data_IF_897909117442
#
_entry.id   IF_897909117442
#
_cell.length_a   1.000
_cell.length_b   1.000
_cell.length_c   1.000
_cell.angle_alpha   90.00
_cell.angle_beta   90.00
_cell.angle_gamma   90.00
#
_symmetry.space_group_name_H-M   'P 1'
#
loop_
_entity.id
_entity.type
_entity.pdbx_description
1 polymer ?
#
# COMPACT_ATOMS: atom_id res chain seq x y z
N UNK A 1 32.90 30.09 47.97
CA UNK A 1 31.68 29.68 46.28
C UNK A 1 31.50 28.58 45.77
N UNK A 2 30.07 28.21 46.39
CA UNK A 2 29.33 26.82 46.01
C UNK A 2 28.49 27.07 44.81
N UNK A 3 28.80 26.28 43.80
CA UNK A 3 27.67 26.64 42.37
C UNK A 3 26.29 26.01 42.86
N UNK A 4 25.21 26.43 42.31
CA UNK A 4 24.15 25.76 42.42
C UNK A 4 23.58 24.66 40.84
N UNK A 5 24.37 23.47 41.19
CA UNK A 5 23.63 22.61 40.23
C UNK A 5 22.22 22.32 40.36
N UNK A 6 21.56 23.05 39.54
CA UNK A 6 20.58 23.18 39.27
C UNK A 6 20.11 21.42 39.44
N UNK A 7 19.01 21.27 40.65
CA UNK A 7 18.36 19.52 40.41
C UNK A 7 17.40 20.13 39.21
N UNK A 8 17.37 18.86 38.28
CA UNK A 8 16.96 18.94 36.95
C UNK A 8 15.38 17.89 37.77
N UNK A 9 14.02 19.19 37.59
CA UNK A 9 13.00 18.21 38.37
C UNK A 9 12.87 16.84 37.18
N UNK A 10 12.94 15.47 37.92
CA UNK A 10 13.03 14.63 37.66
C UNK A 10 11.50 13.61 37.30
N UNK A 11 11.21 14.69 38.74
CA UNK A 11 9.58 14.45 39.40
C UNK A 11 8.65 14.99 37.64
N UNK A 12 9.31 15.78 36.95
CA UNK A 12 7.83 16.42 35.93
C UNK A 12 7.71 15.43 34.65
N UNK A 13 8.89 14.69 34.57
CA UNK A 13 9.36 13.96 33.45
C UNK A 13 8.48 12.99 33.02
N UNK A 14 7.66 11.98 33.57
CA UNK A 14 6.75 10.97 33.65
C UNK A 14 5.61 11.80 33.18
N UNK A 15 5.19 13.45 33.24
CA UNK A 15 4.00 14.03 32.87
C UNK A 15 4.00 14.58 31.77
N UNK A 16 5.41 14.62 31.23
CA UNK A 16 5.72 15.54 29.87
C UNK A 16 5.83 14.42 29.21
N UNK A 17 6.62 13.13 28.88
CA UNK A 17 6.49 11.97 28.05
C UNK A 17 5.11 11.45 27.88
N UNK A 18 4.47 11.41 29.05
CA UNK A 18 2.37 10.88 28.67
C UNK A 18 2.03 12.21 27.90
N UNK A 19 2.22 13.24 27.81
CA UNK A 19 1.31 14.44 27.08
C UNK A 19 2.40 14.11 25.71
N UNK A 20 3.24 14.05 25.65
CA UNK A 20 4.41 13.83 24.25
C UNK A 20 3.43 12.59 23.50
N UNK A 21 3.44 11.22 24.18
CA UNK A 21 3.04 10.06 23.77
C UNK A 21 1.19 10.33 23.30
N UNK A 22 0.62 11.22 24.29
CA UNK A 22 -0.86 11.48 23.42
C UNK A 22 -0.83 12.38 22.42
N UNK A 23 0.13 13.65 22.74
CA UNK A 23 -0.19 14.26 21.10
C UNK A 23 0.69 14.00 19.93
N UNK A 24 1.55 12.53 20.24
CA UNK A 24 2.29 11.84 18.76
C UNK A 24 0.42 10.87 18.81
N UNK A 25 0.25 10.13 19.60
CA UNK A 25 -0.89 9.79 18.91
C UNK A 25 -2.23 10.15 18.48
N UNK A 26 -2.60 11.17 19.03
CA UNK A 26 -3.79 12.11 18.85
C UNK A 26 -3.24 13.00 16.84
N UNK A 27 -2.07 13.25 16.92
CA UNK A 27 -1.51 13.55 16.03
C UNK A 27 -1.72 12.43 14.68
N UNK A 28 -1.22 11.13 15.04
CA UNK A 28 -1.41 10.11 14.10
C UNK A 28 -3.02 10.05 13.51
N UNK A 29 -3.68 9.85 14.56
CA UNK A 29 -5.58 9.88 14.52
C UNK A 29 -5.66 10.82 13.52
N UNK A 30 -5.71 11.81 13.62
CA UNK A 30 -5.99 13.70 13.06
C UNK A 30 -5.65 13.30 11.52
N UNK A 31 -4.03 12.84 11.53
CA UNK A 31 -4.06 12.69 10.38
C UNK A 31 -4.19 11.75 9.26
N UNK A 32 -4.44 10.30 10.08
CA UNK A 32 -5.62 9.51 8.98
C UNK A 32 -6.92 9.75 9.07
N UNK A 33 -7.23 10.20 9.72
CA UNK A 33 -8.73 10.46 9.25
C UNK A 33 -8.76 12.07 8.39
N UNK A 34 -7.71 12.54 8.46
CA UNK A 34 -7.73 13.62 7.56
C UNK A 34 -7.92 13.19 6.21
N UNK A 35 -6.74 12.20 6.26
CA UNK A 35 -6.56 11.47 4.29
C UNK A 35 -7.72 10.32 4.42
N UNK A 36 -8.63 9.97 4.88
CA UNK A 36 -9.85 8.98 4.40
C UNK A 36 -10.51 10.11 3.94
N UNK A 37 -10.35 11.70 3.98
CA UNK A 37 -11.01 12.46 3.08
C UNK A 37 -10.46 13.20 1.70
N UNK A 38 -9.13 13.47 2.16
CA UNK A 38 -8.51 14.03 1.56
C UNK A 38 -7.16 13.19 0.75
N UNK A 39 -7.28 13.62 -0.59
CA UNK A 39 -6.09 12.59 -1.16
C UNK A 39 -4.38 13.53 -0.78
N UNK A 40 -4.26 12.03 -0.18
CA UNK A 40 -2.65 12.07 -0.07
C UNK A 40 -1.73 12.97 -1.13
N UNK A 41 -1.53 14.18 -0.94
CA UNK A 41 -0.15 14.40 -2.39
C UNK A 41 1.23 13.89 -2.04
N UNK A 42 1.44 12.92 -1.33
CA UNK A 42 2.85 12.09 -1.62
C UNK A 42 2.65 11.07 -0.62
N UNK A 43 3.59 10.31 -0.27
CA UNK A 43 3.60 9.08 0.33
C UNK A 43 5.24 8.92 0.99
N UNK A 44 5.21 8.17 2.31
CA UNK A 44 6.51 8.37 3.01
C UNK A 44 7.57 7.32 1.82
N UNK A 45 6.92 6.80 1.15
CA UNK A 45 7.89 5.94 -0.29
C UNK A 45 8.35 7.07 -0.94
N UNK A 46 7.71 7.49 -2.15
CA UNK A 46 8.12 8.57 -2.48
C UNK A 46 8.74 9.54 -2.12
N UNK A 47 8.76 10.29 -0.95
CA UNK A 47 9.80 11.26 -0.14
C UNK A 47 10.88 10.41 -0.19
N UNK A 48 11.04 8.96 0.31
CA UNK A 48 12.35 8.51 0.27
C UNK A 48 13.24 8.13 -1.03
N UNK A 49 12.48 8.26 -2.46
CA UNK A 49 12.94 8.16 -3.17
C UNK A 49 13.41 9.40 -3.95
N UNK A 50 12.65 10.78 -3.29
CA UNK A 50 13.33 11.78 -3.98
C UNK A 50 14.23 12.24 -3.04
N UNK A 51 14.54 11.61 -1.69
CA UNK A 51 15.68 11.96 -1.05
C UNK A 51 16.65 11.42 -1.16
N UNK A 52 16.85 10.04 -1.63
CA UNK A 52 17.70 9.29 -2.36
C UNK A 52 18.38 9.18 -3.90
N UNK A 53 17.51 9.52 -4.17
CA UNK A 53 17.71 10.11 -5.49
C UNK A 53 18.71 11.18 -5.79
N UNK A 54 18.44 12.51 -4.80
CA UNK A 54 19.21 13.93 -4.82
C UNK A 54 20.37 13.39 -3.82
N UNK A 55 20.88 12.63 -3.09
CA UNK A 55 21.73 12.07 -2.12
C UNK A 55 22.64 11.16 -3.01
N UNK A 56 22.20 10.53 -3.83
CA UNK A 56 23.33 10.28 -4.43
C UNK A 56 23.61 10.49 -5.85
N UNK A 57 23.05 11.67 -6.29
CA UNK A 57 23.17 12.81 -7.86
C UNK A 57 22.41 12.14 -8.70
N UNK A 58 21.33 11.23 -8.74
CA UNK A 58 20.48 10.66 -9.66
C UNK A 58 19.78 11.89 -10.30
N UNK A 59 20.83 12.73 -10.89
CA UNK A 59 20.00 13.85 -11.83
C UNK A 59 18.77 13.65 -12.93
N UNK A 60 18.13 12.01 -13.73
CA UNK A 60 17.62 11.94 -14.48
C UNK A 60 16.27 11.41 -13.71
N UNK A 61 16.72 10.78 -12.19
CA UNK A 61 15.14 10.35 -11.52
C UNK A 61 14.00 11.40 -11.33
N UNK A 62 12.83 11.59 -12.34
CA UNK A 62 11.46 12.07 -11.93
C UNK A 62 10.36 11.42 -11.47
N UNK A 63 10.31 11.89 -10.64
CA UNK A 63 8.89 11.16 -9.60
C UNK A 63 7.89 11.80 -10.49
N UNK A 64 6.84 10.88 -10.96
CA UNK A 64 5.74 11.18 -11.59
C UNK A 64 4.58 10.06 -11.02
N UNK A 65 3.62 11.44 -10.57
CA UNK A 65 2.54 10.62 -9.50
C UNK A 65 1.39 11.85 -10.25
N UNK A 66 0.42 11.22 -10.46
CA UNK A 66 -0.97 11.82 -10.37
C UNK A 66 -1.57 11.21 -9.33
N UNK A 67 -3.09 11.97 -8.89
CA UNK A 67 -4.29 11.42 -8.07
C UNK A 67 -5.35 11.17 -9.06
N UNK A 68 -5.69 10.18 -9.07
CA UNK A 68 -6.97 9.77 -9.64
C UNK A 68 -8.23 9.32 -8.64
N UNK A 69 -9.16 10.20 -8.61
CA UNK A 69 -10.31 9.72 -7.90
C UNK A 69 -11.47 8.68 -8.39
N UNK A 70 -11.13 7.82 -7.32
CA UNK A 70 -12.19 6.41 -7.38
C UNK A 70 -13.64 6.65 -8.95
N UNK A 71 -13.99 7.22 -9.17
CA UNK A 71 -15.35 7.59 -10.05
C UNK A 71 -14.34 7.85 -11.41
N UNK A 72 -13.01 7.81 -11.20
CA UNK A 72 -12.14 8.03 -12.55
C UNK A 72 -11.17 7.00 -12.66
N UNK A 73 -11.08 5.83 -11.52
CA UNK A 73 -10.49 4.67 -12.24
C UNK A 73 -11.28 3.44 -13.05
N UNK A 74 -10.72 3.03 -13.88
CA UNK A 74 -11.17 1.70 -14.59
C UNK A 74 -11.36 0.79 -13.61
N UNK A 75 -12.75 0.00 -12.68
CA UNK A 75 -12.92 -1.01 -11.66
C UNK A 75 -12.49 -2.20 -11.84
N UNK A 76 -11.46 -2.48 -13.18
CA UNK A 76 -10.64 -3.39 -13.85
C UNK A 76 -9.57 -3.18 -12.69
N UNK A 77 -9.11 -2.42 -12.47
CA UNK A 77 -8.09 -2.10 -11.34
C UNK A 77 -7.55 -2.23 -10.51
N UNK A 78 -8.98 -1.79 -9.71
CA UNK A 78 -8.52 -2.07 -8.21
C UNK A 78 -9.42 -3.48 -7.83
N UNK A 79 -9.80 -3.90 -9.23
CA UNK A 79 -10.58 -6.03 -9.19
C UNK A 79 -8.95 -6.63 -9.39
N UNK A 80 -8.05 -5.85 -10.04
CA UNK A 80 -6.52 -6.48 -10.32
C UNK A 80 -6.42 -6.57 -9.25
N UNK A 81 -6.07 -5.55 -7.85
CA UNK A 81 -4.63 -5.14 -7.25
C UNK A 81 -5.56 -6.79 -6.51
N UNK A 82 -6.83 -6.34 -6.11
CA UNK A 82 -7.28 -7.40 -5.12
C UNK A 82 -6.85 -9.19 -5.61
N UNK A 83 -7.37 -9.46 -6.96
CA UNK A 83 -7.22 -10.65 -6.95
C UNK A 83 -5.86 -11.04 -7.56
N UNK A 84 -4.58 -9.88 -7.82
CA UNK A 84 -3.16 -10.14 -7.65
C UNK A 84 -2.28 -10.53 -6.05
N UNK A 85 -2.80 -9.63 -5.29
CA UNK A 85 -2.26 -9.10 -4.01
C UNK A 85 -2.97 -9.49 -2.62
N UNK A 86 -4.11 -9.64 -2.80
CA UNK A 86 -5.65 -9.91 -1.31
C UNK A 86 -6.91 -10.39 -2.28
N UNK A 87 -6.81 -11.48 -2.24
CA UNK A 87 -8.43 -12.07 -3.18
C UNK A 87 -9.36 -11.89 -1.75
N UNK A 88 -9.07 -11.84 -0.69
CA UNK A 88 -9.76 -11.58 0.85
C UNK A 88 -9.91 -10.37 1.25
N UNK A 89 -9.57 -9.61 0.65
CA UNK A 89 -9.58 -8.12 1.01
C UNK A 89 -10.49 -7.23 1.57
N UNK A 90 -11.93 -7.73 0.74
CA UNK A 90 -13.27 -7.31 1.15
C UNK A 90 -13.50 -8.09 2.93
N UNK A 91 -13.07 -9.06 2.95
CA UNK A 91 -13.55 -10.25 3.92
C UNK A 91 -12.89 -9.91 5.30
N UNK A 92 -11.39 -9.08 5.77
CA UNK A 92 -10.67 -9.13 6.88
C UNK A 92 -10.60 -7.54 7.36
N UNK A 93 -10.41 -7.59 8.64
CA UNK A 93 -9.63 -6.42 9.17
C UNK A 93 -8.03 -5.94 8.89
N UNK A 94 -7.89 -5.85 7.82
CA UNK A 94 -5.88 -5.28 7.49
C UNK A 94 -5.41 -6.73 7.60
N UNK A 95 -5.38 -7.78 7.97
CA UNK A 95 -4.34 -9.16 8.75
C UNK A 95 -5.34 -10.33 8.42
N UNK A 96 -5.11 -10.70 7.23
CA UNK A 96 -5.38 -12.38 6.30
C UNK A 96 -4.37 -13.23 7.54
N UNK A 97 -5.03 -13.45 8.45
CA UNK A 97 -4.29 -14.63 9.57
C UNK A 97 -4.49 -15.70 8.95
N UNK A 98 -6.09 -16.47 8.36
CA UNK A 98 -5.68 -17.82 7.69
C UNK A 98 -4.27 -18.03 6.28
N UNK A 99 -3.99 -16.83 5.79
CA UNK A 99 -2.83 -16.34 4.90
C UNK A 99 -1.59 -15.79 5.95
N UNK A 100 -1.90 -15.61 6.72
CA UNK A 100 -0.53 -15.95 7.80
C UNK A 100 -0.43 -17.38 8.35
N UNK A 101 -1.30 -18.28 8.95
CA UNK A 101 -1.42 -19.65 9.44
C UNK A 101 -0.58 -20.43 8.24
N UNK A 102 -1.25 -20.22 7.05
CA UNK A 102 -1.00 -21.21 5.93
C UNK A 102 0.57 -20.63 5.43
N UNK A 103 1.07 -19.74 5.47
CA UNK A 103 2.60 -19.07 5.05
C UNK A 103 3.69 -19.45 6.02
N UNK A 104 3.17 -19.54 7.35
CA UNK A 104 4.07 -20.24 8.52
C UNK A 104 4.20 -21.84 8.48
N UNK A 105 2.71 -22.69 8.08
CA UNK A 105 3.03 -24.08 7.66
C UNK A 105 3.81 -24.56 6.48
N UNK A 106 3.77 -23.87 5.33
CA UNK A 106 4.20 -23.57 4.71
C UNK A 106 6.15 -23.10 4.57
N UNK A 107 6.35 -22.27 5.04
CA UNK A 107 7.96 -21.98 5.82
C UNK A 107 8.25 -23.42 6.77
N UNK A 108 7.82 -24.01 7.44
CA UNK A 108 7.91 -25.49 8.43
C UNK A 108 8.41 -26.20 7.30
N UNK A 109 7.40 -26.42 6.24
CA UNK A 109 7.70 -27.48 5.17
C UNK A 109 9.12 -26.74 4.48
N UNK A 110 9.80 -26.31 4.68
CA UNK A 110 11.06 -25.73 3.87
C UNK A 110 10.38 -25.24 2.57
N UNK A 111 9.57 -24.04 2.30
CA UNK A 111 9.30 -23.03 1.16
C UNK A 111 9.10 -21.80 2.07
N UNK A 112 9.68 -21.52 0.32
CA UNK A 112 10.08 -19.92 1.16
C UNK A 112 9.13 -18.77 1.24
N UNK A 113 8.65 -18.62 2.62
CA UNK A 113 7.91 -18.11 3.47
C UNK A 113 7.78 -16.60 2.66
N UNK A 114 6.71 -17.07 1.71
CA UNK A 114 5.92 -15.74 1.10
C UNK A 114 4.90 -14.47 2.05
N UNK A 115 5.88 -13.31 2.02
CA UNK A 115 5.38 -12.77 2.54
C UNK A 115 3.62 -11.43 1.77
N UNK A 116 2.40 -12.38 2.90
CA UNK A 116 1.72 -11.72 2.18
C UNK A 116 1.31 -11.05 2.84
N UNK A 117 1.24 -9.52 2.98
CA UNK A 117 0.97 -8.57 3.32
C UNK A 117 -0.37 -8.01 2.48
N UNK A 118 -1.46 -8.17 3.54
CA UNK A 118 -2.51 -7.22 2.83
C UNK A 118 -2.73 -5.96 2.27
N UNK A 119 -3.61 -5.11 1.41
CA UNK A 119 -3.36 -4.42 0.86
C UNK A 119 -3.39 -3.50 1.48
N UNK A 120 -4.15 -3.66 3.13
CA UNK A 120 -4.01 -2.07 4.04
C UNK A 120 -2.92 -1.84 4.52
N UNK A 121 -2.08 -3.50 4.63
CA UNK A 121 -0.66 -3.64 5.57
C UNK A 121 0.17 -2.77 4.36
N UNK A 122 0.22 -2.41 2.88
CA UNK A 122 0.89 -2.63 1.90
C UNK A 122 0.75 -0.67 2.18
N UNK A 123 -0.48 -0.36 1.98
CA UNK A 123 -1.11 0.81 2.05
C UNK A 123 -0.29 1.56 3.12
N UNK A 124 -0.41 1.06 4.41
CA UNK A 124 -0.01 1.63 5.90
C UNK A 124 1.27 1.99 5.68
N UNK A 125 2.14 0.69 4.75
CA UNK A 125 3.61 1.10 4.65
C UNK A 125 3.82 1.85 3.79
N UNK A 126 3.35 1.82 2.53
CA UNK A 126 3.44 3.02 1.61
C UNK A 126 3.38 4.51 2.18
N UNK A 127 2.11 4.71 2.54
CA UNK A 127 1.94 6.10 2.87
C UNK A 127 2.49 6.46 4.17
N UNK A 128 3.03 5.85 4.97
CA UNK A 128 3.37 6.54 6.16
C UNK A 128 5.09 5.48 6.96
N UNK A 129 5.44 4.68 6.37
CA UNK A 129 6.63 4.07 6.54
C UNK A 129 7.50 4.39 5.35
N UNK A 130 8.86 4.27 5.71
CA UNK A 130 9.80 4.17 4.73
C UNK A 130 9.88 2.71 4.48
N UNK A 131 10.82 2.48 3.47
CA UNK A 131 11.40 1.17 3.32
C UNK A 131 12.62 0.89 4.23
N UNK A 132 12.56 -0.87 4.42
CA UNK A 132 13.66 -1.27 5.43
C UNK A 132 12.91 -2.73 6.24
N UNK A 133 13.96 -3.04 6.59
CA UNK A 133 13.65 -4.51 7.48
C UNK A 133 13.67 -3.92 8.85
N UNK A 134 13.03 -3.82 9.86
CA UNK A 134 13.04 -3.30 10.87
C UNK A 134 11.64 -4.28 11.93
N UNK A 135 12.14 -5.25 13.03
CA UNK A 135 10.63 -5.26 13.85
C UNK A 135 10.00 -4.11 14.60
N UNK A 136 10.37 -2.87 14.84
CA UNK A 136 9.89 -1.55 15.17
C UNK A 136 8.87 -0.96 13.84
N UNK A 137 9.62 -1.06 12.55
CA UNK A 137 8.75 -0.44 11.74
C UNK A 137 7.74 -1.57 11.31
N UNK A 138 8.01 -3.00 11.47
CA UNK A 138 6.48 -3.70 11.38
C UNK A 138 5.47 -3.52 12.28
N UNK A 139 5.63 -2.53 13.64
CA UNK A 139 5.07 -2.71 14.47
C UNK A 139 4.27 -1.35 14.54
N UNK A 140 5.29 -0.47 14.01
CA UNK A 140 4.47 0.58 13.32
C UNK A 140 3.65 0.54 12.37
N UNK A 141 3.60 -0.58 11.26
CA UNK A 141 2.80 -1.21 9.99
C UNK A 141 1.57 -1.56 10.61
N UNK A 142 1.55 -2.42 11.31
CA UNK A 142 0.87 -3.04 12.25
C UNK A 142 -0.32 -1.77 12.94
N UNK A 143 0.31 -1.28 13.85
CA UNK A 143 -0.29 0.07 14.07
C UNK A 143 -1.44 1.18 13.32
N UNK A 144 -0.03 1.50 12.11
CA UNK A 144 -1.28 2.27 11.14
C UNK A 144 -2.62 1.49 10.07
N UNK A 145 -2.39 -0.14 9.99
CA UNK A 145 -3.21 -0.42 9.36
C UNK A 145 -4.17 -0.89 10.24
N UNK A 146 -4.29 -0.87 11.79
CA UNK A 146 -5.33 -1.11 12.41
C UNK A 146 -6.42 0.22 12.36
N UNK A 147 -5.33 1.54 12.21
CA UNK A 147 -5.77 2.94 12.18
C UNK A 147 -6.74 3.13 10.89
N UNK A 148 -6.25 2.38 9.74
CA UNK A 148 -6.95 2.70 8.83
C UNK A 148 -8.27 2.01 8.07
N UNK A 149 -7.74 0.62 8.97
CA UNK A 149 -9.03 -0.12 8.87
C UNK A 149 -10.28 0.23 9.91
N UNK A 150 -10.08 0.73 11.03
CA UNK A 150 -10.64 1.06 11.58
C UNK A 150 -11.77 2.50 11.13
N UNK A 151 -10.66 3.47 10.70
CA UNK A 151 -11.20 4.54 10.35
C UNK A 151 -11.75 5.19 8.91
N UNK A 152 -11.49 4.29 7.66
CA UNK A 152 -11.23 4.42 6.01
C UNK A 152 -12.56 3.01 5.84
N UNK A 153 -13.22 3.60 4.79
CA UNK A 153 -13.72 1.96 4.22
C UNK A 153 -12.90 1.66 3.05
N UNK A 154 -13.30 0.26 2.93
CA UNK A 154 -12.35 -0.75 2.06
C UNK A 154 -12.38 -0.32 0.48
N UNK A 155 -13.18 0.52 -0.03
CA UNK A 155 -13.04 1.23 -1.08
C UNK A 155 -12.05 2.49 -1.04
N UNK A 156 -12.23 3.11 -0.08
CA UNK A 156 -11.12 4.39 0.51
C UNK A 156 -9.71 3.66 0.79
N UNK A 157 -9.52 2.45 1.13
CA UNK A 157 -8.08 2.09 0.95
C UNK A 157 -7.40 1.35 -0.19
N UNK A 158 -8.21 0.99 -1.05
CA UNK A 158 -8.11 0.73 -2.32
C UNK A 158 -7.91 1.77 -3.02
N UNK A 159 -8.20 2.59 -3.18
CA UNK A 159 -8.43 4.44 -4.14
C UNK A 159 -7.07 4.62 -3.64
N UNK A 160 -6.59 4.66 -2.07
CA UNK A 160 -5.65 4.95 -1.76
C UNK A 160 -4.08 4.43 -2.25
N UNK A 161 -4.69 2.71 -1.98
CA UNK A 161 -3.42 1.98 -2.32
C UNK A 161 -3.26 2.31 -4.23
N UNK A 162 -4.28 2.08 -4.80
CA UNK A 162 -3.81 2.19 -6.40
C UNK A 162 -3.44 3.79 -6.90
N UNK A 163 -3.76 4.59 -6.35
CA UNK A 163 -2.77 6.16 -6.39
C UNK A 163 -1.30 6.39 -5.29
N UNK A 164 -0.87 5.38 -4.72
CA UNK A 164 0.28 5.79 -4.52
C UNK A 164 1.38 4.02 -4.50
N UNK A 165 0.87 3.00 -5.33
CA UNK A 165 1.80 1.84 -5.08
C UNK A 165 2.57 2.52 -6.39
N UNK A 166 4.44 1.98 -6.24
CA UNK A 166 4.90 1.80 -7.18
C UNK A 166 4.31 0.91 -8.82
N UNK A 167 4.52 1.52 -9.58
CA UNK A 167 4.50 0.76 -10.73
C UNK A 167 5.43 0.53 -11.53
N UNK A 168 6.64 1.64 -11.40
CA UNK A 168 7.59 1.70 -12.22
C UNK A 168 8.89 2.13 -11.65
N UNK A 169 10.22 2.28 -12.10
CA UNK A 169 11.08 3.36 -11.93
C UNK A 169 10.42 5.35 -12.07
N UNK A 170 10.39 5.83 -10.38
CA UNK A 170 9.40 6.70 -10.44
C UNK A 170 8.07 7.00 -10.81
N UNK A 171 7.45 5.88 -10.97
CA UNK A 171 5.75 5.79 -11.78
C UNK A 171 5.46 5.56 -10.63
N UNK A 172 4.35 6.70 -10.06
CA UNK A 172 3.55 6.07 -8.56
C UNK A 172 1.96 6.45 -8.94
N UNK A 173 1.27 5.43 -8.36
CA UNK A 173 -0.35 5.32 -9.31
C UNK A 173 -0.46 4.87 -10.32
N UNK A 174 -1.65 4.43 -10.54
CA UNK A 174 -2.20 4.01 -11.32
C UNK A 174 -2.82 5.29 -12.74
N UNK A 175 -2.67 6.32 -12.00
CA UNK A 175 -2.45 7.43 -13.05
C UNK A 175 -1.83 7.74 -13.79
N UNK A 176 -0.01 8.05 -13.27
CA UNK A 176 0.75 8.22 -14.24
C UNK A 176 1.25 6.75 -14.79
N UNK A 177 1.11 5.73 -14.33
CA UNK A 177 1.87 4.35 -14.85
C UNK A 177 0.45 4.44 -15.99
N UNK A 178 -0.84 4.89 -16.42
CA UNK A 178 -1.64 4.78 -17.28
C UNK A 178 -1.60 5.36 -18.54
N UNK A 179 -0.78 6.75 -18.10
CA UNK A 179 -0.32 7.28 -19.42
C UNK A 179 1.01 7.02 -19.50
N UNK A 180 1.99 6.51 -18.88
CA UNK A 180 3.43 6.16 -19.36
C UNK A 180 3.45 4.44 -19.81
N UNK A 181 2.63 3.96 -19.44
CA UNK A 181 2.62 2.45 -20.62
C UNK A 181 1.65 2.40 -21.32
N UNK A 182 0.40 2.74 -21.22
CA UNK A 182 -0.88 2.68 -22.34
C UNK A 182 -1.10 3.40 -23.07
N UNK A 183 -0.99 4.59 -22.53
CA UNK A 183 -1.02 6.56 -23.55
C UNK A 183 -2.43 6.39 -23.38
N UNK A 184 -2.91 5.68 -22.49
CA UNK A 184 -4.73 5.57 -21.85
C UNK A 184 -4.94 6.54 -20.57
N UNK A 185 -6.40 7.31 -20.65
CA UNK A 185 -6.78 7.46 -19.12
C UNK A 185 -7.42 6.46 -18.43
N UNK A 186 -6.54 6.60 -17.11
CA UNK A 186 -7.28 5.51 -16.11
C UNK A 186 -8.42 4.91 -16.11
N UNK A 187 -9.42 5.58 -16.66
CA UNK A 187 -10.78 5.52 -16.87
C UNK A 187 -11.20 3.77 -18.13
N UNK A 188 -10.12 4.19 -18.65
CA UNK A 188 -10.05 3.19 -19.95
C UNK A 188 -9.38 2.25 -20.13
N UNK A 189 -8.76 1.83 -18.62
CA UNK A 189 -7.53 0.43 -18.85
C UNK A 189 -8.80 -0.29 -18.52
N UNK A 190 -8.30 -1.51 -19.74
CA UNK A 190 -9.04 -3.02 -19.97
C UNK A 190 -8.47 -3.55 -18.76
N UNK A 191 -9.36 -4.98 -18.53
CA UNK A 191 -8.97 -6.10 -17.65
C UNK A 191 -7.33 -6.37 -17.92
N UNK A 192 -6.66 -6.56 -19.25
CA UNK A 192 -5.53 -7.14 -19.42
C UNK A 192 -4.56 -5.90 -19.04
N UNK A 193 -4.37 -4.70 -19.60
CA UNK A 193 -4.07 -3.74 -18.98
C UNK A 193 -3.78 -3.82 -17.34
N UNK A 194 -5.00 -4.00 -16.62
CA UNK A 194 -5.20 -3.88 -15.32
C UNK A 194 -4.24 -4.92 -14.39
N UNK A 195 -4.59 -6.10 -15.26
CA UNK A 195 -3.78 -7.46 -14.63
C UNK A 195 -2.11 -7.11 -15.02
N UNK A 196 -1.92 -6.29 -15.69
CA UNK A 196 -0.31 -6.06 -16.45
C UNK A 196 0.08 -4.86 -14.95
N UNK A 197 -0.53 -4.02 -14.75
CA UNK A 197 -0.31 -3.10 -13.78
C UNK A 197 0.26 -4.16 -12.29
N UNK A 198 -0.54 -5.00 -11.95
CA UNK A 198 -1.18 -5.70 -10.67
C UNK A 198 0.06 -6.89 -10.70
N UNK A 199 0.56 -7.31 -11.82
CA UNK A 199 1.39 -8.00 -11.96
C UNK A 199 3.00 -7.37 -12.23
N UNK A 200 3.16 -6.13 -11.80
CA UNK A 200 4.52 -5.86 -12.14
C UNK A 200 4.91 -4.99 -10.59
N UNK A 201 3.80 -5.32 -9.86
CA UNK A 201 3.59 -4.59 -8.36
C UNK A 201 4.90 -5.70 -7.26
N UNK A 202 5.20 -7.10 -7.58
CA UNK A 202 6.37 -7.65 -6.79
C UNK A 202 7.81 -6.93 -7.12
N UNK A 203 7.57 -6.25 -7.93
CA UNK A 203 9.38 -5.98 -8.65
C UNK A 203 9.14 -4.73 -9.46
N UNK A 204 8.41 -3.47 -9.22
CA UNK A 204 8.09 -2.29 -10.37
C UNK A 204 9.51 -1.94 -10.70
N UNK A 205 10.62 -1.87 -9.97
CA UNK A 205 11.35 -1.46 -10.96
C UNK A 205 12.31 -2.31 -11.65
N UNK A 206 12.09 -3.81 -11.82
CA UNK A 206 12.38 -4.58 -12.14
C UNK A 206 11.66 -5.13 -13.72
N UNK A 207 10.26 -5.28 -13.51
CA UNK A 207 9.17 -5.84 -13.96
C UNK A 207 8.58 -4.58 -14.67
N UNK A 208 8.39 -4.84 -15.86
CA UNK A 208 7.86 -3.46 -17.09
C UNK A 208 6.55 -4.37 -17.20
N UNK A 209 5.24 -3.08 -17.66
CA UNK A 209 3.94 -3.33 -17.69
C UNK A 209 3.37 -3.46 -19.42
N UNK A 210 4.16 -2.13 -19.88
CA UNK A 210 4.34 -1.70 -21.36
C UNK A 210 4.57 -3.07 -21.83
N UNK A 211 6.17 -3.90 -21.61
CA UNK A 211 6.92 -4.44 -22.26
C UNK A 211 6.87 -5.66 -21.17
N UNK A 212 5.86 -6.43 -21.36
CA UNK A 212 6.13 -7.65 -19.82
C UNK A 212 6.87 -8.61 -20.84
N UNK A 213 7.36 -9.45 -19.50
CA UNK A 213 8.13 -10.33 -20.05
C UNK A 213 7.58 -11.89 -19.84
N UNK A 214 8.06 -12.74 -20.08
CA UNK A 214 7.18 -14.04 -20.19
C UNK A 214 6.25 -14.15 -18.63
N UNK A 215 7.50 -13.89 -18.24
CA UNK A 215 6.76 -13.98 -16.27
C UNK A 215 5.50 -13.57 -15.88
N UNK A 216 6.17 -11.90 -16.41
CA UNK A 216 4.70 -10.83 -16.55
C UNK A 216 3.80 -11.43 -17.35
N UNK A 217 3.83 -11.95 -18.24
CA UNK A 217 2.46 -12.12 -19.60
C UNK A 217 1.44 -13.80 -18.40
N UNK A 218 2.55 -14.71 -17.84
CA UNK A 218 1.88 -15.18 -17.19
C UNK A 218 1.40 -15.28 -15.94
N UNK A 219 2.02 -14.17 -15.61
CA UNK A 219 1.04 -13.41 -13.83
C UNK A 219 -0.03 -12.49 -14.03
N UNK A 220 0.10 -11.85 -15.23
CA UNK A 220 -1.07 -11.13 -15.67
C UNK A 220 -1.89 -12.15 -15.77
N UNK A 221 -2.03 -13.20 -16.43
CA UNK A 221 -3.00 -13.98 -17.40
C UNK A 221 -3.93 -14.56 -15.98
N UNK A 222 -2.77 -14.74 -15.18
CA UNK A 222 -3.27 -15.72 -13.87
C UNK A 222 -4.01 -14.76 -12.85
N UNK A 223 -3.49 -13.35 -13.16
CA UNK A 223 -5.05 -12.32 -12.45
C UNK A 223 -6.06 -11.87 -13.04
N UNK A 224 -5.61 -11.98 -14.28
CA UNK A 224 -6.95 -11.98 -15.04
C UNK A 224 -7.97 -12.76 -15.05
N UNK A 225 -7.65 -14.54 -14.85
CA UNK A 225 -8.39 -15.68 -14.56
C UNK A 225 -9.08 -15.13 -13.05
N UNK A 226 -8.54 -14.60 -12.21
CA UNK A 226 -9.13 -14.63 -10.75
C UNK A 226 -9.96 -13.41 -10.61
N UNK A 227 -9.91 -12.73 -11.75
CA UNK A 227 -10.63 -11.24 -11.39
C UNK A 227 -11.77 -12.14 -11.96
N UNK A 228 -12.21 -12.89 -13.25
CA UNK A 228 -13.22 -13.38 -13.73
C UNK A 228 -13.56 -14.23 -12.63
N UNK A 229 -12.79 -15.10 -11.91
CA UNK A 229 -13.65 -16.25 -10.67
C UNK A 229 -14.42 -15.29 -9.86
N UNK A 230 -13.88 -14.07 -9.32
CA UNK A 230 -14.15 -12.91 -8.49
C UNK A 230 -15.30 -12.41 -8.58
N UNK A 231 -15.77 -12.83 -10.16
CA UNK A 231 -17.21 -12.42 -10.67
C UNK A 231 -17.20 -10.65 -10.85
N UNK A 232 -15.82 -10.35 -11.56
CA UNK A 232 -15.80 -9.32 -12.14
C UNK A 232 -15.88 -7.96 -11.35
N UNK A 233 -15.95 -7.01 -11.74
CA UNK A 233 -15.95 -5.23 -11.24
C UNK A 233 -16.90 -5.27 -10.41
N UNK A 234 -18.16 -5.65 -9.83
CA UNK A 234 -18.61 -5.90 -9.12
C UNK A 234 -18.58 -6.40 -7.59
N UNK A 235 -16.85 -6.81 -7.68
CA UNK A 235 -16.65 -7.35 -6.22
C UNK A 235 -15.91 -6.16 -5.50
N UNK A 236 -15.68 -5.56 -6.10
CA UNK A 236 -15.26 -4.40 -5.43
C UNK A 236 -15.94 -3.16 -5.43
N UNK A 237 -17.43 -2.69 -6.35
CA UNK A 237 -18.23 -1.89 -6.26
C UNK A 237 -19.04 -1.47 -5.51
N UNK A 238 -19.35 -2.95 -4.27
CA UNK A 238 -20.53 -2.98 -3.02
C UNK A 238 -21.27 -3.84 -3.47
N UNK A 239 -20.50 -5.09 -4.75
CA UNK A 239 -21.81 -6.14 -4.82
C UNK A 239 -21.07 -7.18 -4.77
N UNK A 240 -19.97 -7.62 -3.34
CA UNK A 240 -19.03 -8.50 -3.44
C UNK A 240 -19.87 -9.57 -3.01
N UNK A 241 -19.82 -10.67 -3.67
CA UNK A 241 -20.11 -12.26 -3.34
C UNK A 241 -20.47 -12.19 -1.95
N UNK A 242 -21.44 -13.23 -1.24
CA UNK A 242 -21.24 -13.55 0.02
C UNK A 242 -19.56 -13.93 0.17
N UNK A 243 -19.07 -14.38 1.48
CA UNK A 243 -17.67 -15.25 1.06
C UNK A 243 -17.66 -16.17 0.92
N UNK A 244 -16.64 -16.69 0.28
CA UNK A 244 -16.24 -18.19 -0.03
C UNK A 244 -16.42 -19.17 1.11
N UNK A 245 -17.15 -19.73 1.64
CA UNK A 245 -17.27 -20.96 2.38
C UNK A 245 -15.67 -21.73 2.04
N UNK A 246 -14.54 -21.66 2.78
CA UNK A 246 -13.59 -22.19 2.35
C UNK A 246 -12.43 -21.33 2.78
#
# INVERSE_FOLDING_TARGET
MASPFRQIRWRKLPRWLGILALAWLASTWLVVLVLRFVPPWTSAVMVERQFSAWIHGDRDFRLHQHWVSWKNISPWVPLAMVAGEDQKFPYHHGFDFDSIDKAIDAADDGKRLRGASTISQQTAKNLFLWNGRSFVRKGLEAYFTVLIELTWPKRRILEVYVNIAEFGNGIYGVGAASEAYFHAAPAQLGPAQAARLAAVLPSPRRLHADRPSAYVMRRANWIQQQMGQLGGPGYVEGRAPPRPKH
#
